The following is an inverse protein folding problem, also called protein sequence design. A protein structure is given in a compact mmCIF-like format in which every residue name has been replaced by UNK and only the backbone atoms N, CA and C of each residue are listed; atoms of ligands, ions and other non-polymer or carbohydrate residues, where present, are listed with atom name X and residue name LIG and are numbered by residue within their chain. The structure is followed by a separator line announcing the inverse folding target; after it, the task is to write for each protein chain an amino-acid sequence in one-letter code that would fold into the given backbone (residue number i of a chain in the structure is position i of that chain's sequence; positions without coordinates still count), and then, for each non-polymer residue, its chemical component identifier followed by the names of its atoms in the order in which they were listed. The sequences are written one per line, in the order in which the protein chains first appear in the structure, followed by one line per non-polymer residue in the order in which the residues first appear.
data_IF_233536638374
#
_entry.id   IF_233536638374
#
_cell.length_a   1.000
_cell.length_b   1.000
_cell.length_c   1.000
_cell.angle_alpha   90.00
_cell.angle_beta   90.00
_cell.angle_gamma   90.00
#
_symmetry.space_group_name_H-M   'P 1'
#
loop_
_entity.id
_entity.type
_entity.pdbx_description
1 polymer ?
#
# COMPACT_ATOMS: atom_id res chain seq x y z
N UNK A 1 -3.38 -30.99 -8.42
CA UNK A 1 -4.10 -30.51 -9.73
C UNK A 1 -5.85 -31.76 -9.32
N UNK A 2 -4.92 -32.76 -9.31
CA UNK A 2 -6.31 -34.00 -9.33
C UNK A 2 -7.02 -33.74 -8.79
N UNK A 3 -6.99 -32.75 -7.16
CA UNK A 3 -8.33 -33.21 -6.41
C UNK A 3 -9.42 -32.59 -6.55
N UNK A 4 -9.47 -31.17 -7.18
CA UNK A 4 -10.27 -29.67 -7.40
C UNK A 4 -11.56 -30.49 -7.75
N UNK A 5 -11.57 -31.21 -8.94
CA UNK A 5 -12.79 -31.94 -9.53
C UNK A 5 -14.39 -32.02 -8.69
N UNK A 6 -14.65 -32.13 -7.70
CA UNK A 6 -15.85 -32.29 -6.90
C UNK A 6 -16.14 -31.02 -6.05
N UNK A 7 -15.33 -30.05 -5.95
CA UNK A 7 -15.72 -29.40 -4.68
C UNK A 7 -16.97 -28.22 -5.13
N UNK A 8 -18.14 -27.98 -4.38
CA UNK A 8 -18.73 -26.92 -4.79
C UNK A 8 -17.92 -25.83 -4.53
N UNK A 9 -18.40 -24.76 -5.30
CA UNK A 9 -17.60 -23.20 -5.78
C UNK A 9 -18.04 -22.37 -4.77
N UNK A 10 -18.48 -22.32 -3.58
CA UNK A 10 -18.43 -21.38 -2.36
C UNK A 10 -17.31 -22.05 -1.57
N UNK A 11 -16.72 -23.18 -1.92
CA UNK A 11 -16.03 -23.74 -1.05
C UNK A 11 -14.52 -23.74 -1.37
N UNK A 12 -14.50 -23.45 -3.08
CA UNK A 12 -13.09 -23.80 -3.54
C UNK A 12 -12.70 -21.87 -2.95
N UNK A 13 -12.98 -21.01 -3.72
CA UNK A 13 -12.49 -19.45 -3.71
C UNK A 13 -11.94 -19.39 -2.25
N UNK A 14 -12.05 -19.75 -1.21
CA UNK A 14 -12.10 -19.45 -0.01
C UNK A 14 -10.85 -20.25 0.41
N UNK A 15 -11.00 -21.62 -0.12
CA UNK A 15 -9.72 -22.32 0.34
C UNK A 15 -8.37 -21.92 -0.69
N UNK A 16 -8.49 -21.51 -1.96
CA UNK A 16 -7.42 -21.29 -2.24
C UNK A 16 -7.01 -19.56 -1.92
N UNK A 17 -7.69 -19.00 -1.48
CA UNK A 17 -7.23 -17.60 -1.04
C UNK A 17 -6.22 -17.93 0.24
N UNK A 18 -6.88 -18.81 1.35
CA UNK A 18 -6.52 -19.54 2.53
C UNK A 18 -5.08 -20.13 2.29
N UNK A 19 -5.08 -20.85 0.85
CA UNK A 19 -3.89 -21.09 0.72
C UNK A 19 -2.67 -20.45 0.08
N UNK A 20 -2.96 -19.10 -0.58
CA UNK A 20 -2.07 -18.45 -0.88
C UNK A 20 -2.09 -17.28 0.39
N UNK A 21 -2.56 -17.41 0.96
CA UNK A 21 -2.58 -16.21 2.45
C UNK A 21 -1.27 -17.35 3.53
N UNK A 22 -1.84 -18.56 3.16
CA UNK A 22 -0.78 -19.40 3.98
C UNK A 22 0.51 -19.53 3.64
N UNK A 23 0.69 -19.69 1.81
CA UNK A 23 2.16 -19.58 1.00
C UNK A 23 2.71 -18.26 1.56
N UNK A 24 2.00 -17.13 1.65
CA UNK A 24 2.64 -15.97 1.87
C UNK A 24 3.09 -15.83 3.69
N UNK A 25 2.69 -16.82 4.46
CA UNK A 25 2.86 -16.92 5.59
C UNK A 25 3.99 -17.93 5.70
N UNK A 26 4.28 -18.70 4.61
CA UNK A 26 4.98 -19.62 4.60
C UNK A 26 6.99 -19.24 5.47
N UNK A 27 7.30 -19.91 6.41
CA UNK A 27 8.83 -19.51 6.63
C UNK A 27 9.69 -19.18 5.80
N UNK A 28 10.79 -18.50 5.83
CA UNK A 28 11.80 -18.28 4.93
C UNK A 28 12.73 -19.26 4.62
N UNK A 29 12.13 -20.49 5.15
CA UNK A 29 12.95 -22.15 4.89
C UNK A 29 12.37 -22.61 4.15
N UNK A 30 11.11 -21.88 2.72
CA UNK A 30 10.40 -22.45 1.49
C UNK A 30 11.78 -21.74 1.11
N UNK A 31 12.24 -23.52 -0.01
CA UNK A 31 13.27 -23.58 -1.06
C UNK A 31 13.28 -22.67 -2.32
N UNK A 32 12.05 -21.87 -2.19
CA UNK A 32 11.70 -20.82 -3.34
C UNK A 32 10.54 -20.21 -3.31
N UNK A 33 11.20 -18.92 -3.04
CA UNK A 33 10.40 -18.13 -3.06
C UNK A 33 9.35 -17.58 -4.26
N UNK A 34 9.80 -17.19 -5.09
CA UNK A 34 9.74 -17.61 -6.90
C UNK A 34 8.52 -18.42 -6.90
N UNK A 35 8.63 -19.47 -6.94
CA UNK A 35 7.80 -21.19 -6.72
C UNK A 35 6.26 -20.19 -6.39
N UNK A 36 7.04 -19.96 -4.99
CA UNK A 36 5.32 -20.23 -4.21
C UNK A 36 4.79 -18.56 -4.80
N UNK A 37 4.98 -17.65 -5.48
CA UNK A 37 4.48 -16.27 -5.47
C UNK A 37 4.05 -16.61 -7.03
N UNK A 38 4.39 -17.07 -7.48
CA UNK A 38 4.25 -18.29 -9.13
C UNK A 38 3.39 -18.90 -8.94
N UNK A 39 2.57 -19.83 -8.02
CA UNK A 39 1.72 -20.31 -7.71
C UNK A 39 0.39 -19.61 -7.49
N UNK A 40 0.74 -18.78 -6.18
CA UNK A 40 -0.12 -17.48 -5.88
C UNK A 40 -0.71 -17.07 -7.11
N UNK A 41 0.27 -16.36 -7.87
CA UNK A 41 -0.07 -15.28 -9.14
C UNK A 41 -0.92 -16.87 -9.88
N UNK A 42 -1.04 -18.00 -10.50
CA UNK A 42 -1.37 -18.99 -10.87
C UNK A 42 -3.06 -19.34 -10.55
N UNK A 43 -2.85 -19.33 -9.02
CA UNK A 43 -4.25 -19.32 -8.60
C UNK A 43 -5.36 -18.15 -8.52
N UNK A 44 -4.95 -17.34 -8.52
CA UNK A 44 -5.48 -16.00 -8.70
C UNK A 44 -6.06 -15.85 -10.40
N UNK A 45 -5.25 -16.16 -11.42
CA UNK A 45 -5.77 -16.57 -12.87
C UNK A 45 -6.71 -17.30 -13.09
N UNK A 46 -7.00 -18.23 -12.32
CA UNK A 46 -7.92 -19.65 -12.42
C UNK A 46 -8.89 -18.53 -11.58
N UNK A 47 -8.79 -18.05 -10.58
CA UNK A 47 -10.13 -17.63 -9.86
C UNK A 47 -10.76 -16.65 -10.63
N UNK A 48 -9.85 -15.80 -11.38
CA UNK A 48 -10.32 -14.99 -12.59
C UNK A 48 -10.82 -15.47 -13.57
N UNK A 49 -10.11 -16.54 -13.89
CA UNK A 49 -10.82 -17.08 -15.14
C UNK A 49 -12.57 -17.34 -14.56
N UNK A 50 -12.22 -18.00 -13.90
CA UNK A 50 -13.84 -18.46 -12.97
C UNK A 50 -14.88 -17.48 -13.44
N UNK A 51 -14.50 -16.48 -12.65
CA UNK A 51 -15.34 -15.45 -12.40
C UNK A 51 -15.85 -14.81 -13.71
N UNK A 52 -14.90 -14.62 -14.74
CA UNK A 52 -14.99 -14.27 -16.13
C UNK A 52 -16.20 -15.34 -16.85
N UNK A 53 -16.22 -16.41 -16.58
CA UNK A 53 -17.11 -17.39 -16.88
C UNK A 53 -18.33 -17.82 -16.41
N UNK A 54 -18.54 -16.89 -15.03
CA UNK A 54 -19.95 -16.98 -14.80
C UNK A 54 -20.10 -15.39 -14.89
N UNK A 55 -19.89 -14.71 -15.99
CA UNK A 55 -19.88 -12.85 -16.05
C UNK A 55 -20.10 -12.05 -14.90
N UNK A 56 -18.83 -12.40 -13.46
CA UNK A 56 -18.64 -11.29 -12.63
C UNK A 56 -17.74 -10.74 -13.45
N UNK A 57 -17.61 -9.35 -13.86
CA UNK A 57 -16.61 -8.99 -14.25
C UNK A 57 -15.68 -8.15 -13.44
N UNK A 58 -16.48 -7.60 -12.24
CA UNK A 58 -16.31 -7.02 -10.84
C UNK A 58 -15.27 -8.01 -10.01
N UNK A 59 -15.31 -9.45 -9.94
CA UNK A 59 -14.66 -10.25 -8.85
C UNK A 59 -13.44 -10.88 -9.93
N UNK A 60 -13.99 -10.69 -11.29
CA UNK A 60 -13.00 -11.43 -11.81
C UNK A 60 -11.90 -10.64 -11.93
N UNK A 61 -11.92 -9.14 -12.15
CA UNK A 61 -10.84 -7.86 -12.18
C UNK A 61 -10.25 -8.07 -10.80
N UNK A 62 -11.09 -7.94 -9.90
CA UNK A 62 -10.08 -7.90 -8.61
C UNK A 62 -9.33 -9.03 -8.21
N UNK A 63 -9.60 -9.96 -8.32
CA UNK A 63 -9.10 -11.62 -8.62
C UNK A 63 -7.28 -11.15 -9.47
N UNK A 64 -7.71 -10.55 -11.10
CA UNK A 64 -6.79 -10.34 -12.02
C UNK A 64 -5.93 -9.18 -10.76
N UNK A 65 -6.45 -8.11 -10.08
CA UNK A 65 -5.46 -7.50 -9.48
C UNK A 65 -4.29 -7.97 -8.79
N UNK A 66 -5.15 -9.10 -7.94
CA UNK A 66 -4.41 -10.04 -7.29
C UNK A 66 -3.27 -10.69 -7.46
N UNK A 67 -3.11 -11.46 -9.26
CA UNK A 67 -1.94 -11.61 -9.61
C UNK A 67 -0.66 -10.90 -9.84
N UNK A 68 -1.25 -9.37 -10.29
CA UNK A 68 -0.10 -8.20 -10.53
C UNK A 68 0.26 -8.33 -9.04
N UNK A 69 0.31 -8.72 -7.95
CA UNK A 69 1.00 -8.31 -6.89
C UNK A 69 1.38 -9.38 -6.02
N UNK A 70 1.62 -10.51 -7.33
CA UNK A 70 2.00 -11.91 -6.94
C UNK A 70 3.77 -12.00 -7.86
N UNK A 71 3.52 -11.08 -8.94
CA UNK A 71 4.33 -10.82 -9.71
C UNK A 71 5.13 -9.76 -9.87
N UNK A 72 6.76 -9.50 -10.15
CA UNK A 72 7.49 -8.51 -10.01
C UNK A 72 6.91 -7.53 -11.36
N UNK A 73 7.37 -6.10 -10.83
CA UNK A 73 7.20 -5.04 -11.83
C UNK A 73 7.78 -5.33 -13.02
N UNK A 74 8.57 -6.29 -13.49
CA UNK A 74 9.16 -5.94 -14.83
C UNK A 74 9.12 -7.92 -15.20
N UNK A 75 7.77 -8.23 -16.08
CA UNK A 75 7.54 -9.50 -16.86
C UNK A 75 8.16 -9.44 -17.81
N UNK A 76 9.74 -10.36 -18.12
CA UNK A 76 10.19 -11.05 -18.86
C UNK A 76 9.39 -12.29 -19.11
N UNK A 77 10.28 -12.80 -19.80
CA UNK A 77 9.76 -14.49 -20.35
C UNK A 77 10.88 -15.66 -19.24
N UNK A 78 11.55 -14.69 -18.86
CA UNK A 78 12.46 -15.54 -18.09
C UNK A 78 11.72 -15.41 -16.51
N UNK A 79 11.36 -14.33 -15.90
CA UNK A 79 10.18 -13.57 -14.68
C UNK A 79 9.01 -15.08 -14.73
N UNK A 80 8.22 -15.46 -16.07
CA UNK A 80 7.40 -15.81 -16.08
C UNK A 80 7.58 -17.62 -16.11
N UNK A 81 8.99 -18.04 -16.58
CA UNK A 81 8.85 -19.10 -16.33
C UNK A 81 9.52 -19.81 -15.00
N UNK A 82 10.18 -18.79 -14.55
CA UNK A 82 10.35 -18.78 -12.92
C UNK A 82 9.22 -19.40 -11.99
N UNK A 83 8.03 -18.23 -12.39
CA UNK A 83 6.76 -18.60 -11.70
C UNK A 83 6.24 -20.01 -11.90
N UNK A 84 7.00 -20.98 -13.17
CA UNK A 84 5.95 -21.87 -13.50
C UNK A 84 4.65 -21.56 -14.30
N UNK A 85 4.35 -20.47 -14.54
CA UNK A 85 3.57 -20.18 -16.04
C UNK A 85 4.28 -20.80 -17.20
N UNK A 86 3.39 -21.93 -17.55
CA UNK A 86 4.01 -23.05 -18.76
C UNK A 86 4.15 -22.20 -20.20
N UNK A 87 2.96 -21.29 -20.04
CA UNK A 87 2.25 -20.85 -21.63
C UNK A 87 2.67 -18.81 -20.81
N UNK A 88 3.63 -18.66 -21.61
CA UNK A 88 3.63 -17.33 -21.23
C UNK A 88 2.79 -16.45 -22.54
N UNK A 89 2.67 -16.90 -23.42
CA UNK A 89 1.98 -15.82 -24.97
C UNK A 89 0.32 -16.26 -24.33
N UNK A 90 -0.28 -17.31 -23.48
CA UNK A 90 -1.59 -17.56 -23.27
C UNK A 90 -1.81 -16.29 -21.89
N UNK A 91 -0.78 -16.40 -21.09
CA UNK A 91 -0.78 -15.32 -19.87
C UNK A 91 -0.90 -14.17 -20.22
N UNK A 92 0.11 -13.80 -21.73
CA UNK A 92 0.27 -12.08 -22.03
C UNK A 92 -1.25 -11.65 -22.77
N UNK A 93 -2.14 -12.62 -23.70
CA UNK A 93 -3.10 -12.08 -24.57
C UNK A 93 -4.02 -12.23 -22.99
N UNK A 94 -3.94 -13.16 -22.23
CA UNK A 94 -5.41 -12.76 -21.38
C UNK A 94 -4.77 -11.63 -19.90
N UNK A 95 -3.40 -11.06 -20.26
CA UNK A 95 -3.38 -9.47 -19.35
C UNK A 95 -3.41 -8.98 -20.30
N UNK A 96 -3.80 -9.10 -21.31
CA UNK A 96 -3.94 -7.45 -22.42
C UNK A 96 -5.43 -7.39 -22.45
N UNK A 97 -6.03 -8.50 -22.08
CA UNK A 97 -7.81 -8.33 -22.37
C UNK A 97 -8.30 -7.97 -20.60
N UNK A 98 -7.76 -8.38 -19.69
CA UNK A 98 -8.15 -7.40 -18.24
C UNK A 98 -7.42 -6.37 -17.88
N UNK A 99 -6.16 -6.13 -18.76
CA UNK A 99 -5.97 -4.87 -18.65
C UNK A 99 -7.05 -3.91 -19.48
N UNK A 100 -7.57 -4.11 -20.88
CA UNK A 100 -8.03 -3.67 -21.69
C UNK A 100 -9.75 -3.04 -20.84
N UNK A 101 -10.09 -4.23 -20.39
CA UNK A 101 -11.18 -4.49 -19.54
C UNK A 101 -11.43 -3.08 -18.35
N UNK A 102 -10.37 -3.61 -17.80
CA UNK A 102 -9.86 -2.75 -16.43
C UNK A 102 -9.69 -1.01 -17.05
N UNK A 103 -9.39 -0.92 -17.79
CA UNK A 103 -9.56 0.53 -18.79
C UNK A 103 -10.97 0.72 -19.01
N UNK A 104 -11.39 -0.07 -19.60
CA UNK A 104 -12.39 0.29 -20.23
C UNK A 104 -13.58 0.36 -18.68
N UNK A 105 -13.65 0.05 -17.50
CA UNK A 105 -14.75 0.17 -16.04
C UNK A 105 -13.89 1.29 -15.86
N UNK A 106 -12.51 1.76 -15.58
CA UNK A 106 -12.03 3.28 -15.25
C UNK A 106 -12.81 4.28 -15.99
N UNK A 107 -12.64 3.83 -17.47
CA UNK A 107 -13.30 5.22 -18.72
C UNK A 107 -15.21 5.13 -18.13
N UNK A 108 -15.83 4.04 -18.21
CA UNK A 108 -16.94 3.81 -17.57
C UNK A 108 -17.21 4.74 -16.41
N UNK A 109 -16.49 4.79 -15.13
CA UNK A 109 -16.69 5.34 -13.77
C UNK A 109 -16.60 6.65 -14.17
N UNK A 110 -15.47 7.37 -14.94
CA UNK A 110 -15.36 8.83 -14.88
C UNK A 110 -16.43 9.11 -15.40
N UNK A 111 -16.73 8.87 -16.83
CA UNK A 111 -18.38 9.10 -17.92
C UNK A 111 -19.33 9.39 -16.67
N UNK A 112 -19.44 8.46 -15.72
CA UNK A 112 -21.10 8.51 -14.93
C UNK A 112 -20.33 9.61 -14.21
N UNK A 113 -18.76 10.00 -13.32
CA UNK A 113 -18.82 10.71 -12.75
C UNK A 113 -19.13 12.47 -13.16
N UNK A 114 -18.66 12.71 -14.58
CA UNK A 114 -18.56 13.59 -15.94
C UNK A 114 -20.31 13.92 -15.62
N UNK A 115 -20.78 13.17 -15.97
CA UNK A 115 -22.32 12.94 -16.23
C UNK A 115 -23.30 13.72 -14.71
N UNK A 116 -22.42 13.31 -13.76
CA UNK A 116 -23.44 13.65 -12.30
C UNK A 116 -22.77 15.66 -12.45
N UNK A 117 -21.71 15.68 -12.21
CA UNK A 117 -20.58 16.78 -11.90
C UNK A 117 -20.36 17.57 -12.86
N UNK A 118 -20.28 17.09 -14.37
CA UNK A 118 -19.74 18.32 -15.37
C UNK A 118 -18.33 17.79 -15.53
N UNK A 119 -17.97 18.48 -16.44
CA UNK A 119 -15.98 18.02 -17.00
C UNK A 119 -15.36 18.78 -15.99
N UNK A 120 -15.41 19.71 -15.49
CA UNK A 120 -14.76 21.05 -14.93
C UNK A 120 -13.77 20.12 -13.14
N UNK A 121 -15.01 19.76 -12.34
CA UNK A 121 -14.94 19.24 -11.23
C UNK A 121 -13.76 17.97 -11.55
N UNK A 122 -13.85 17.08 -12.19
CA UNK A 122 -12.93 16.01 -12.07
C UNK A 122 -11.64 16.25 -13.68
N UNK A 123 -11.27 17.12 -13.84
CA UNK A 123 -10.16 17.48 -14.78
C UNK A 123 -8.99 16.90 -14.75
N UNK A 124 -8.71 17.47 -13.33
CA UNK A 124 -7.37 16.49 -12.54
C UNK A 124 -7.09 15.29 -12.68
N UNK A 125 -8.52 14.31 -12.29
CA UNK A 125 -8.50 13.37 -12.18
C UNK A 125 -8.69 12.29 -13.88
N UNK A 126 -9.36 12.75 -14.50
CA UNK A 126 -9.24 12.56 -16.13
C UNK A 126 -8.03 12.31 -16.55
N UNK A 127 -6.66 13.81 -16.12
CA UNK A 127 -5.79 13.52 -16.55
C UNK A 127 -5.00 12.30 -16.29
N UNK A 128 -5.12 12.70 -14.55
CA UNK A 128 -4.55 11.28 -14.02
C UNK A 128 -4.90 9.98 -14.30
N UNK A 129 -5.93 9.39 -15.13
CA UNK A 129 -6.41 8.31 -15.52
C UNK A 129 -5.49 8.23 -16.76
N UNK A 130 -5.74 9.30 -17.86
CA UNK A 130 -4.84 9.29 -19.02
C UNK A 130 -3.54 8.72 -19.04
N UNK A 131 -2.76 9.57 -18.09
CA UNK A 131 -1.82 8.77 -17.69
C UNK A 131 -1.43 7.57 -17.06
N UNK A 132 -2.05 7.60 -16.18
CA UNK A 132 -2.02 5.66 -15.80
C UNK A 132 -2.74 4.64 -16.81
N UNK A 133 -3.27 5.00 -17.56
CA UNK A 133 -3.57 4.45 -19.01
C UNK A 133 -2.77 4.52 -20.06
N UNK A 134 -1.54 5.15 -19.84
CA UNK A 134 -0.23 5.50 -21.18
C UNK A 134 -0.88 5.89 -22.05
N UNK A 135 -2.17 6.81 -21.98
CA UNK A 135 -2.86 7.79 -23.33
C UNK A 135 -2.04 9.47 -22.90
N UNK A 136 -1.60 9.98 -22.20
CA UNK A 136 -0.87 10.67 -22.08
C UNK A 136 0.57 10.79 -21.05
N UNK A 137 1.47 11.67 -21.31
CA UNK A 137 2.42 12.35 -20.61
C UNK A 137 2.23 12.92 -18.78
N UNK A 138 1.91 12.39 -18.05
CA UNK A 138 1.72 13.08 -16.76
C UNK A 138 2.79 12.65 -15.54
N UNK A 139 3.35 13.84 -15.51
CA UNK A 139 4.35 13.59 -14.25
C UNK A 139 5.04 14.83 -13.80
N UNK A 140 5.18 15.07 -12.60
CA UNK A 140 5.95 16.08 -11.64
C UNK A 140 6.78 17.23 -12.46
N UNK A 141 6.70 18.09 -11.46
CA UNK A 141 7.51 19.26 -12.13
C UNK A 141 8.58 18.91 -11.78
N UNK A 142 8.98 18.32 -10.18
CA UNK A 142 9.63 17.74 -9.36
C UNK A 142 10.12 16.46 -9.75
N UNK A 143 11.64 16.75 -9.55
CA UNK A 143 12.43 15.47 -10.48
C UNK A 143 12.37 14.11 -9.58
N UNK A 144 12.51 14.44 -8.17
CA UNK A 144 12.14 13.41 -7.44
C UNK A 144 10.79 13.07 -6.95
N UNK A 145 9.71 13.49 -7.27
CA UNK A 145 9.07 12.90 -7.16
C UNK A 145 7.80 12.37 -8.64
N UNK A 146 7.99 10.72 -8.12
CA UNK A 146 7.98 9.55 -9.05
C UNK A 146 6.75 9.13 -8.30
N UNK A 147 5.51 9.00 -8.58
CA UNK A 147 4.35 8.29 -7.80
C UNK A 147 4.70 6.67 -8.67
N UNK A 148 4.71 5.55 -8.36
CA UNK A 148 4.68 3.96 -8.90
C UNK A 148 3.91 3.94 -9.61
N UNK A 149 2.18 4.75 -9.14
CA UNK A 149 0.84 3.89 -9.61
C UNK A 149 0.23 5.12 -10.81
N UNK A 150 -0.05 5.85 -9.88
CA UNK A 150 -1.10 7.55 -10.83
C UNK A 150 -0.56 8.58 -9.61
N UNK A 151 -0.18 9.34 -10.72
CA UNK A 151 0.29 11.09 -10.79
C UNK A 151 -1.39 11.79 -10.96
N UNK A 152 -1.96 12.83 -9.67
CA UNK A 152 -2.87 13.64 -9.61
C UNK A 152 -1.86 15.31 -10.10
N UNK A 153 -2.26 15.67 -11.68
CA UNK A 153 -1.70 16.68 -11.55
C UNK A 153 -2.38 18.24 -11.03
N UNK A 154 -1.26 19.21 -10.94
CA UNK A 154 -1.97 20.38 -10.45
C UNK A 154 -2.10 20.47 -8.40
N UNK A 155 -2.02 18.80 -7.99
CA UNK A 155 -1.46 19.38 -6.56
C UNK A 155 -0.21 19.49 -5.90
N UNK A 156 0.06 19.97 -4.89
CA UNK A 156 1.38 20.75 -4.25
C UNK A 156 2.38 19.95 -4.53
N UNK A 157 3.75 20.65 -4.71
CA UNK A 157 5.19 19.59 -4.78
C UNK A 157 6.04 20.09 -3.53
N UNK A 158 5.26 20.29 -2.53
CA UNK A 158 5.95 21.16 -1.24
C UNK A 158 6.50 19.91 -0.51
N UNK A 159 6.23 18.50 -0.95
CA UNK A 159 7.50 17.59 -0.46
C UNK A 159 6.55 17.38 1.39
N UNK A 160 6.75 18.10 2.08
CA UNK A 160 6.60 18.14 3.23
C UNK A 160 5.14 18.87 3.38
N UNK A 161 4.37 18.30 4.00
CA UNK A 161 2.94 19.41 4.44
C UNK A 161 2.86 19.45 5.87
N UNK A 162 2.18 20.87 6.26
CA UNK A 162 2.40 21.37 7.14
C UNK A 162 0.83 20.26 7.81
N UNK A 163 0.77 19.88 9.50
CA UNK A 163 0.06 19.17 9.96
C UNK A 163 -1.20 19.80 10.01
N UNK A 164 -1.28 21.11 10.01
CA UNK A 164 -2.99 21.76 10.36
C UNK A 164 -3.48 21.51 9.34
N UNK A 165 -2.77 21.27 8.06
CA UNK A 165 -3.99 21.60 6.58
C UNK A 165 -4.28 19.44 6.78
N UNK A 166 -4.16 18.77 7.45
CA UNK A 166 -4.22 17.54 7.81
C UNK A 166 -5.22 17.20 9.01
N UNK A 167 -7.01 16.88 8.18
CA UNK A 167 -7.99 17.30 9.24
C UNK A 167 -7.73 16.09 10.38
N UNK A 168 -7.32 15.08 10.06
CA UNK A 168 -6.77 13.94 11.55
C UNK A 168 -5.67 14.34 12.64
N UNK A 169 -4.92 15.35 11.89
CA UNK A 169 -4.02 15.51 12.40
C UNK A 169 -3.91 16.12 13.76
N UNK A 170 -5.00 16.97 14.08
CA UNK A 170 -5.61 17.79 16.12
C UNK A 170 -5.47 16.19 16.62
N UNK A 171 -6.72 15.49 16.19
CA UNK A 171 -7.15 14.37 16.73
C UNK A 171 -6.17 13.44 17.13
N UNK A 172 -5.37 12.93 16.28
CA UNK A 172 -3.91 12.34 16.80
C UNK A 172 -3.15 13.34 17.65
N UNK A 173 -2.58 14.75 17.34
CA UNK A 173 -2.16 15.23 18.78
C UNK A 173 -3.14 15.06 20.13
N UNK A 174 -4.27 15.27 20.03
CA UNK A 174 -5.07 15.30 21.22
C UNK A 174 -5.13 13.98 21.86
N UNK A 175 -5.15 12.84 21.42
CA UNK A 175 -4.78 11.50 21.87
C UNK A 175 -3.37 10.74 21.80
N UNK A 176 -2.50 11.66 21.84
CA UNK A 176 -1.37 11.50 21.90
C UNK A 176 -1.19 10.57 23.24
N UNK A 177 -0.93 10.32 24.21
CA UNK A 177 -0.50 10.10 25.19
C UNK A 177 -1.62 8.63 25.28
N UNK A 178 -2.69 8.87 24.88
CA UNK A 178 -3.21 7.75 25.24
C UNK A 178 -2.92 6.35 24.10
N UNK A 179 -2.42 7.03 22.86
CA UNK A 179 -1.66 5.87 22.07
C UNK A 179 -0.45 5.85 22.43
N UNK A 180 0.37 6.61 22.65
CA UNK A 180 1.85 6.05 23.46
C UNK A 180 1.40 5.24 24.41
N UNK A 181 1.36 5.06 25.15
CA UNK A 181 0.54 3.85 26.10
C UNK A 181 0.23 2.71 25.35
N UNK A 182 -0.62 2.49 24.85
CA UNK A 182 -0.98 1.84 23.76
C UNK A 182 0.34 0.88 23.25
N UNK A 183 0.80 1.90 22.16
CA UNK A 183 2.43 1.41 21.87
C UNK A 183 3.18 0.95 22.77
N UNK A 184 3.57 1.58 23.74
CA UNK A 184 4.69 1.03 24.54
C UNK A 184 4.02 -0.16 25.59
N UNK A 185 2.83 -0.14 25.90
CA UNK A 185 2.60 -1.38 26.38
C UNK A 185 2.66 -2.78 25.51
N UNK A 186 2.51 -2.54 23.75
CA UNK A 186 2.73 -3.43 22.75
C UNK A 186 3.99 -3.60 22.79
N UNK A 187 5.44 -2.84 23.34
CA UNK A 187 6.32 -3.51 23.02
C UNK A 187 6.56 -4.15 24.53
N UNK A 188 6.29 -3.78 25.64
CA UNK A 188 6.63 -4.39 26.59
C UNK A 188 5.86 -5.65 26.74
N UNK A 189 4.63 -5.96 26.21
CA UNK A 189 4.16 -7.37 26.27
C UNK A 189 4.38 -8.27 24.73
N UNK A 190 5.26 -7.58 24.32
CA UNK A 190 6.14 -8.39 22.49
C UNK A 190 5.09 -8.58 21.60
N UNK A 191 4.20 -7.61 21.46
CA UNK A 191 3.25 -8.38 20.60
C UNK A 191 3.25 -8.58 19.27
N UNK A 192 3.21 -9.36 18.59
CA UNK A 192 3.26 -9.76 17.35
C UNK A 192 2.87 -8.68 16.02
N UNK A 193 4.20 -8.77 15.44
CA UNK A 193 4.39 -7.55 14.59
C UNK A 193 5.03 -8.77 12.80
N UNK A 194 4.54 -7.95 11.96
CA UNK A 194 5.42 -8.06 10.88
C UNK A 194 6.16 -7.38 10.18
N UNK A 195 6.39 -7.69 9.34
CA UNK A 195 7.75 -7.15 8.28
C UNK A 195 7.10 -5.95 7.53
N UNK A 196 6.86 -4.54 7.18
CA UNK A 196 6.01 -3.72 6.83
C UNK A 196 6.13 -4.04 5.28
N UNK A 197 6.88 -4.52 4.86
CA UNK A 197 6.84 -4.47 3.21
C UNK A 197 6.48 -6.21 3.19
N UNK A 198 5.72 -6.81 4.29
CA UNK A 198 5.58 -8.29 4.17
C UNK A 198 6.68 -8.88 3.34
N UNK A 199 6.36 -10.81 3.83
CA UNK A 199 7.64 -11.48 3.69
C UNK A 199 8.47 -11.52 2.55
N UNK A 200 9.14 -11.10 2.22
CA UNK A 200 10.39 -10.84 0.97
C UNK A 200 11.32 -11.57 1.31
N UNK A 201 12.12 -12.07 0.13
CA UNK A 201 13.05 -12.38 0.25
C UNK A 201 14.29 -12.00 0.51
N UNK A 202 15.33 -12.24 0.72
CA UNK A 202 16.72 -11.32 1.81
C UNK A 202 17.15 -10.44 0.80
N UNK A 203 17.35 -11.06 -0.63
CA UNK A 203 17.98 -10.16 -1.56
C UNK A 203 16.92 -9.01 -1.79
N UNK A 204 15.73 -9.12 -2.13
CA UNK A 204 14.68 -8.43 -2.46
C UNK A 204 14.34 -7.15 -1.01
N UNK A 205 14.32 -7.80 0.29
CA UNK A 205 14.44 -7.22 1.11
C UNK A 205 15.50 -6.30 1.54
N UNK A 206 16.83 -6.65 0.64
CA UNK A 206 18.00 -5.47 1.80
C UNK A 206 17.89 -4.32 0.28
N UNK A 207 17.02 -4.21 -0.62
CA UNK A 207 16.90 -3.18 -1.19
C UNK A 207 16.09 -2.23 -0.73
N UNK A 208 15.33 -2.39 0.31
CA UNK A 208 14.05 -1.87 1.19
C UNK A 208 15.06 -1.06 2.59
N UNK A 209 15.57 -2.41 3.12
CA UNK A 209 15.65 -2.63 4.55
C UNK A 209 17.65 -2.89 4.60
N UNK A 210 18.14 -1.84 5.04
CA UNK A 210 19.59 -2.51 5.57
C UNK A 210 20.45 -1.59 7.04
N UNK A 211 21.83 -2.17 7.60
CA UNK A 211 22.13 -1.64 8.37
C UNK A 211 22.37 -2.88 9.54
N UNK A 212 22.61 -2.63 10.70
CA UNK A 212 22.57 -3.78 11.75
C UNK A 212 22.33 -5.05 11.59
N UNK A 213 23.22 -5.81 12.45
CA UNK A 213 22.46 -7.36 11.66
C UNK A 213 21.08 -7.82 12.15
N UNK A 214 20.66 -6.93 13.12
CA UNK A 214 19.00 -7.24 13.35
C UNK A 214 18.60 -6.02 12.50
N UNK A 215 18.69 -5.29 11.97
CA UNK A 215 18.09 -4.00 11.19
C UNK A 215 16.68 -5.45 10.49
N UNK A 216 15.47 -4.37 10.86
CA UNK A 216 14.27 -4.47 9.91
C UNK A 216 13.21 -3.59 10.56
N UNK A 217 12.28 -3.51 9.26
CA UNK A 217 11.36 -2.78 9.80
C UNK A 217 9.35 -3.26 9.39
N UNK A 218 9.28 -3.05 10.88
CA UNK A 218 8.07 -4.16 11.54
C UNK A 218 7.17 -3.05 11.45
N UNK A 219 5.99 -3.85 11.37
CA UNK A 219 4.53 -3.05 11.73
C UNK A 219 3.31 -3.69 12.31
N UNK A 220 2.73 -3.23 13.20
CA UNK A 220 1.31 -3.73 13.82
C UNK A 220 0.57 -3.34 12.40
N UNK A 221 -0.69 -3.80 12.18
CA UNK A 221 -1.54 -3.10 11.58
C UNK A 221 -2.69 -3.35 11.85
N UNK A 222 -3.36 -1.81 11.90
CA UNK A 222 -4.74 -1.91 12.24
C UNK A 222 -5.34 -1.75 10.52
N UNK A 223 -4.95 -1.08 9.40
CA UNK A 223 -5.65 -1.39 8.64
C UNK A 223 -4.09 -1.61 7.58
N UNK A 224 -4.47 -3.16 6.53
CA UNK A 224 -3.58 -2.65 5.53
C UNK A 224 -4.50 -3.09 4.29
N UNK A 225 -3.94 -2.37 3.18
CA UNK A 225 -4.20 -2.14 1.70
C UNK A 225 -5.82 -1.97 1.64
N UNK A 226 -5.98 -1.25 2.25
CA UNK A 226 -7.55 -0.44 3.06
C UNK A 226 -8.35 -1.62 4.00
N UNK A 227 -7.90 -2.79 4.08
CA UNK A 227 -8.46 -3.90 5.06
C UNK A 227 -8.22 -3.45 5.90
N UNK A 228 -9.31 -3.87 7.36
CA UNK A 228 -9.20 -3.92 8.50
C UNK A 228 -8.97 -4.68 9.47
N UNK A 229 -8.04 -4.86 10.33
CA UNK A 229 -7.44 -5.82 11.41
C UNK A 229 -8.30 -5.79 12.74
N UNK A 230 -9.79 -6.30 12.34
CA UNK A 230 -10.57 -6.25 14.00
C UNK A 230 -9.78 -6.57 15.19
N UNK A 231 -8.90 -7.85 14.94
CA UNK A 231 -7.90 -7.81 16.57
C UNK A 231 -7.60 -6.59 17.06
N UNK A 232 -6.49 -5.96 15.97
CA UNK A 232 -5.62 -4.86 16.30
C UNK A 232 -6.27 -3.81 16.61
N UNK A 233 -7.41 -3.43 15.91
CA UNK A 233 -8.29 -2.33 16.69
C UNK A 233 -8.75 -2.96 18.07
N UNK A 234 -9.56 -3.67 18.45
CA UNK A 234 -9.68 -4.37 19.40
C UNK A 234 -8.68 -4.47 20.61
N UNK A 235 -7.25 -4.34 20.31
CA UNK A 235 -6.49 -4.49 21.12
C UNK A 235 -6.15 -3.10 21.53
N UNK A 236 -6.46 -2.03 20.86
CA UNK A 236 -5.50 -0.67 21.14
C UNK A 236 -7.20 -0.01 20.80
N UNK A 237 -8.02 0.29 21.70
CA UNK A 237 -9.13 0.70 21.37
C UNK A 237 -9.04 2.03 21.44
N UNK A 238 -7.78 2.99 22.16
CA UNK A 238 -7.45 4.62 21.93
C UNK A 238 -7.66 4.92 20.59
N UNK A 239 -5.84 4.59 20.06
CA UNK A 239 -6.16 4.19 18.89
C UNK A 239 -6.73 4.09 17.61
N UNK A 240 -7.85 2.81 18.25
CA UNK A 240 -8.95 2.54 17.22
C UNK A 240 -10.49 3.76 16.80
N UNK A 241 -10.58 3.94 18.19
CA UNK A 241 -11.26 5.39 18.56
C UNK A 241 -10.80 6.61 17.46
N UNK A 242 -9.83 7.00 17.59
CA UNK A 242 -9.44 8.06 16.81
C UNK A 242 -9.18 8.00 15.41
N UNK A 243 -8.66 6.30 15.19
CA UNK A 243 -8.42 6.20 13.36
C UNK A 243 -10.15 6.19 12.81
N UNK A 244 -11.20 5.54 13.60
CA UNK A 244 -12.52 5.54 12.71
C UNK A 244 -13.41 6.81 13.01
N UNK A 245 -12.68 7.06 13.70
CA UNK A 245 -13.80 8.84 13.97
C UNK A 245 -12.84 10.26 12.98
N UNK A 246 -11.45 9.75 12.23
CA UNK A 246 -11.16 10.45 11.36
C UNK A 246 -10.92 10.44 9.63
N UNK A 247 -10.73 11.55 9.32
CA UNK A 247 -11.22 11.55 7.95
C UNK A 247 -9.87 11.02 7.22
N UNK A 248 -9.48 9.55 6.94
CA UNK A 248 -8.83 9.19 6.34
C UNK A 248 -8.81 8.68 5.01
N UNK A 249 -8.03 8.79 4.19
CA UNK A 249 -8.00 8.38 2.82
C UNK A 249 -8.37 7.09 2.83
N UNK A 250 -9.30 6.98 1.93
CA UNK A 250 -9.71 5.51 1.88
C UNK A 250 -9.94 5.24 -0.13
N UNK A 251 -9.00 4.14 -0.13
CA UNK A 251 -8.97 3.87 -1.82
C UNK A 251 -9.30 2.11 -1.70
N UNK A 252 -10.34 1.71 -2.04
CA UNK A 252 -10.35 0.35 -2.04
C UNK A 252 -9.32 -0.32 -2.40
N UNK A 253 -8.91 -1.65 -2.00
CA UNK A 253 -7.66 -2.52 -1.55
C UNK A 253 -6.08 -1.74 -1.54
N UNK A 254 -6.41 -0.60 -1.21
CA UNK A 254 -5.09 0.32 -1.44
C UNK A 254 -4.98 1.35 -0.12
N UNK A 255 -5.73 1.63 0.23
CA UNK A 255 -5.52 2.86 1.57
C UNK A 255 -6.78 2.60 2.23
N UNK A 256 -6.75 2.61 4.07
CA UNK A 256 -5.61 3.59 3.97
C UNK A 256 -4.94 1.86 4.67
N UNK A 257 -3.46 2.58 4.33
CA UNK A 257 -2.50 1.87 5.26
C UNK A 257 -2.06 2.44 6.78
N UNK A 258 -2.07 1.67 7.73
CA UNK A 258 -2.42 2.14 9.10
C UNK A 258 -1.58 1.43 9.89
N UNK A 259 -0.67 1.73 10.97
CA UNK A 259 0.30 0.58 11.62
C UNK A 259 0.87 1.68 12.91
N UNK A 260 1.25 0.97 13.61
CA UNK A 260 2.59 1.22 14.28
C UNK A 260 3.95 0.98 13.40
N UNK A 261 4.39 1.62 12.92
CA UNK A 261 5.33 1.24 12.70
C UNK A 261 7.00 1.17 13.26
N UNK A 262 7.74 0.28 13.20
CA UNK A 262 8.55 -0.33 14.29
C UNK A 262 9.94 -0.26 13.21
N UNK A 263 10.71 0.59 12.95
CA UNK A 263 11.83 0.80 12.93
C UNK A 263 13.26 0.09 14.33
N UNK A 264 13.54 -1.03 14.00
CA UNK A 264 14.86 -1.57 14.72
C UNK A 264 16.09 -0.74 14.91
N UNK A 265 16.86 -0.77 15.89
CA UNK A 265 18.05 -0.13 16.09
C UNK A 265 18.93 -0.68 14.81
N UNK A 266 19.65 0.89 14.72
CA UNK A 266 20.61 0.25 13.22
C UNK A 266 20.30 0.47 12.13
N UNK A 267 18.56 0.37 11.85
CA UNK A 267 18.07 0.41 10.87
C UNK A 267 17.96 1.68 9.80
N UNK A 268 18.55 1.40 8.91
CA UNK A 268 17.49 2.27 7.21
C UNK A 268 16.63 1.41 6.72
N UNK A 269 16.03 2.54 6.04
CA UNK A 269 14.73 2.37 5.11
C UNK A 269 15.56 3.39 3.58
N UNK A 270 15.97 2.47 2.78
CA UNK A 270 16.35 2.60 1.28
C UNK A 270 15.53 3.53 1.12
N UNK A 271 16.12 4.80 -0.05
CA UNK A 271 15.30 5.56 -0.70
C UNK A 271 14.64 4.52 -1.69
N UNK A 272 13.32 5.28 -1.53
CA UNK A 272 11.52 4.75 -2.49
C UNK A 272 11.05 5.51 -2.95
N UNK A 273 9.98 5.47 -3.48
CA UNK A 273 8.63 6.32 -3.73
C UNK A 273 7.67 5.84 -3.45
N UNK A 274 6.52 6.13 -3.45
CA UNK A 274 5.24 5.59 -2.93
C UNK A 274 4.41 5.56 -4.56
N UNK A 275 2.90 5.17 -4.04
CA UNK A 275 2.24 4.94 -4.82
C UNK A 275 1.51 6.25 -5.86
N UNK A 276 1.00 7.28 -4.86
CA UNK A 276 0.11 8.26 -5.51
C UNK A 276 0.27 9.73 -4.51
N UNK A 277 0.25 10.73 -5.01
CA UNK A 277 0.13 11.98 -4.49
C UNK A 277 -1.12 12.58 -4.44
N UNK A 278 -2.50 11.54 -4.62
CA UNK A 278 -3.92 11.83 -4.10
C UNK A 278 -3.97 11.31 -2.50
N UNK A 279 -2.63 10.67 -1.48
CA UNK A 279 -2.47 10.79 -0.57
C UNK A 279 -1.02 11.05 0.23
N UNK A 280 -1.73 11.29 1.35
CA UNK A 280 -0.44 11.93 2.52
C UNK A 280 -0.36 10.56 3.12
N UNK A 281 1.16 10.81 3.33
CA UNK A 281 1.53 10.15 4.58
C UNK A 281 1.54 10.64 6.09
N UNK A 282 0.60 10.44 7.52
CA UNK A 282 0.99 10.36 8.52
C UNK A 282 2.02 10.58 9.33
N UNK A 283 2.36 10.83 9.66
CA UNK A 283 3.06 10.11 11.16
C UNK A 283 2.94 10.93 12.68
N UNK A 284 2.02 10.23 13.26
CA UNK A 284 2.37 10.37 14.68
C UNK A 284 3.67 9.87 15.39
N UNK A 285 4.79 10.91 16.02
CA UNK A 285 6.21 9.83 16.64
C UNK A 285 5.83 10.06 17.75
N UNK A 286 5.95 8.71 18.35
CA UNK A 286 5.82 8.21 19.72
C UNK A 286 6.95 8.12 20.55
N UNK A 287 8.03 7.50 19.85
CA UNK A 287 9.10 7.03 20.28
C UNK A 287 10.52 7.19 19.56
N UNK A 288 10.94 8.34 19.73
CA UNK A 288 11.92 8.92 18.68
C UNK A 288 13.49 8.99 19.31
N UNK A 289 14.57 7.59 19.39
CA UNK A 289 15.74 7.79 19.52
C UNK A 289 16.52 9.42 19.06
N UNK A 290 17.58 9.56 19.42
CA UNK A 290 18.22 10.74 19.03
C UNK A 290 18.89 10.20 18.09
N UNK A 291 19.06 11.37 16.62
CA UNK A 291 19.41 11.22 15.81
C UNK A 291 18.45 10.49 14.07
N UNK A 292 17.18 10.57 14.66
CA UNK A 292 16.29 9.61 14.12
C UNK A 292 16.01 10.98 12.40
N UNK A 293 15.85 10.20 11.93
CA UNK A 293 15.31 11.46 10.43
C UNK A 293 14.48 10.64 9.56
N UNK A 294 13.35 11.45 8.67
CA UNK A 294 13.18 11.05 7.26
C UNK A 294 13.82 12.35 6.42
N UNK A 295 14.24 11.34 5.09
CA UNK A 295 14.86 12.46 4.03
C UNK A 295 13.86 12.47 2.80
N UNK A 296 13.07 13.32 2.42
CA UNK A 296 12.87 13.60 1.02
C UNK A 296 14.13 14.31 0.31
N UNK A 297 14.76 13.29 -1.25
CA UNK A 297 15.56 13.69 -1.89
C UNK A 297 15.88 14.73 -2.56
N UNK A 298 16.43 15.44 -2.26
CA UNK A 298 16.58 17.26 -3.11
C UNK A 298 15.17 17.84 -2.70
N UNK A 299 14.49 17.67 -1.28
CA UNK A 299 13.66 18.35 -0.41
C UNK A 299 14.53 19.20 0.65
N UNK A 300 14.61 17.98 1.48
CA UNK A 300 15.20 18.14 2.68
C UNK A 300 15.06 17.07 3.81
N UNK A 301 15.53 17.40 5.42
CA UNK A 301 15.50 16.12 6.19
C UNK A 301 14.30 16.79 7.16
N UNK A 302 13.56 15.54 7.85
CA UNK A 302 12.64 16.11 8.84
C UNK A 302 13.11 14.86 10.24
N UNK A 303 13.22 16.11 11.30
CA UNK A 303 13.59 15.03 12.49
C UNK A 303 12.64 15.07 13.37
N UNK A 304 11.94 14.32 13.24
CA UNK A 304 10.81 13.74 14.32
C UNK A 304 10.94 14.26 15.45
N UNK A 305 9.57 14.65 16.25
CA UNK A 305 9.67 15.53 17.42
C UNK A 305 8.07 14.61 18.34
N UNK A 306 8.76 13.83 19.10
CA UNK A 306 7.57 13.04 19.82
C UNK A 306 6.60 13.43 20.22
N UNK A 307 4.85 13.39 19.70
CA UNK A 307 3.54 13.88 19.84
C UNK A 307 3.55 15.29 18.51
N UNK A 308 4.53 15.60 17.94
CA UNK A 308 4.38 16.51 16.89
C UNK A 308 3.93 15.71 15.66
N UNK A 309 2.79 15.94 14.93
CA UNK A 309 2.06 15.30 13.88
C UNK A 309 3.29 16.07 12.80
N UNK A 310 2.86 15.04 11.69
CA UNK A 310 3.94 15.36 10.14
C UNK A 310 3.34 14.70 9.49
N UNK A 311 3.08 15.20 8.23
CA UNK A 311 2.68 14.60 7.38
C UNK A 311 3.37 15.04 6.07
N UNK A 312 3.63 14.05 4.88
CA UNK A 312 4.19 14.01 3.49
C UNK A 312 3.83 13.46 2.30
N UNK A 313 4.27 13.88 1.25
CA UNK A 313 3.96 13.00 0.04
C UNK A 313 5.28 11.85 -0.40
N UNK A 314 4.68 11.03 0.15
CA UNK A 314 5.76 9.58 -0.09
C UNK A 314 6.27 9.67 -1.57
N UNK A 315 5.33 10.30 -2.40
CA UNK A 315 5.88 9.95 -3.80
C UNK A 315 6.89 10.81 -4.29
N UNK A 316 7.33 11.52 -3.72
CA UNK A 316 9.29 11.79 -3.46
C UNK A 316 10.34 10.75 -3.40
N UNK A 317 11.32 10.96 -3.48
CA UNK A 317 11.94 9.60 -3.41
C UNK A 317 12.62 10.09 -2.00
N UNK A 318 12.17 9.45 -0.75
CA UNK A 318 12.22 9.29 0.21
C UNK A 318 13.14 8.20 1.33
N UNK A 319 13.60 8.41 1.99
CA UNK A 319 14.53 7.29 3.02
C UNK A 319 13.94 7.79 4.57
N UNK A 320 14.31 6.63 5.32
CA UNK A 320 13.98 6.84 6.79
C UNK A 320 15.55 6.71 7.80
N UNK A 321 16.11 6.71 8.69
CA UNK A 321 17.25 6.08 9.32
C UNK A 321 16.29 6.08 11.16
N UNK A 322 16.95 5.47 11.51
CA UNK A 322 17.24 5.13 13.07
C UNK A 322 19.03 4.42 13.58
N UNK A 323 19.51 5.43 13.46
CA UNK A 323 21.45 5.52 13.95
C UNK A 323 21.59 4.56 15.03
N UNK A 324 20.35 4.93 16.03
CA UNK A 324 20.01 4.85 17.24
C UNK A 324 20.82 3.18 18.00
N UNK A 325 20.50 2.66 19.16
CA UNK A 325 20.63 1.46 19.84
C UNK A 325 19.39 1.10 20.33
N UNK A 326 18.39 2.34 20.05
CA UNK A 326 16.65 1.89 20.61
C UNK A 326 15.80 1.81 19.37
N UNK A 327 14.49 0.98 20.01
CA UNK A 327 13.61 0.84 18.38
C UNK A 327 13.10 2.42 18.71
N UNK A 328 12.82 2.70 17.61
CA UNK A 328 11.89 4.15 16.91
C UNK A 328 10.33 3.65 16.73
N UNK A 329 9.27 4.37 16.96
CA UNK A 329 8.07 3.45 16.99
C UNK A 329 7.60 4.90 16.37
N UNK A 330 6.81 4.86 15.76
CA UNK A 330 5.49 6.01 15.05
C UNK A 330 3.91 5.27 14.64
N UNK A 331 2.79 5.68 14.91
CA UNK A 331 1.86 5.93 14.18
C UNK A 331 2.10 6.60 13.14
N UNK A 332 1.94 5.82 11.68
CA UNK A 332 1.58 5.79 10.41
C UNK A 332 0.08 5.60 10.15
N UNK A 333 -0.28 6.80 8.80
CA UNK A 333 -1.71 6.61 8.45
C UNK A 333 -1.68 7.09 7.40
N UNK A 334 -2.69 7.06 6.14
CA UNK A 334 -2.88 7.95 5.40
C UNK A 334 -4.04 8.70 5.39
N UNK A 335 -3.69 10.06 4.94
CA UNK A 335 -4.79 11.32 5.00
C UNK A 335 -4.94 11.55 3.41
N UNK A 336 -6.01 11.99 2.83
CA UNK A 336 -6.44 12.48 1.53
C UNK A 336 -5.12 13.90 1.44
N UNK A 337 -4.94 13.69 0.14
CA UNK A 337 -4.43 15.60 0.07
C UNK A 337 -5.33 16.57 0.13
N UNK A 338 -4.89 17.37 0.59
CA UNK A 338 -5.76 18.67 1.61
C UNK A 338 -6.71 19.21 0.16
N UNK A 339 -5.74 19.18 -0.94
CA UNK A 339 -6.08 20.16 -2.28
C UNK A 339 -7.48 19.48 -2.95
N UNK A 340 -7.85 17.95 -2.56
CA UNK A 340 -8.36 17.36 -3.30
C UNK A 340 -9.67 17.59 -2.78
N UNK A 341 -10.83 17.69 -4.09
CA UNK A 341 -11.94 18.08 -3.69
C UNK A 341 -12.55 17.10 -3.72
N UNK A 342 -14.32 17.31 -2.83
CA UNK A 342 -14.90 15.68 -2.95
C UNK A 342 -15.17 15.15 -3.67
N UNK A 343 -15.42 15.40 -4.81
CA UNK A 343 -15.67 14.78 -5.92
C UNK A 343 -14.22 14.25 -6.47
N UNK A 344 -12.90 14.75 -6.59
CA UNK A 344 -11.80 14.14 -7.17
C UNK A 344 -11.65 13.13 -6.23
N UNK A 345 -11.75 13.06 -4.70
CA UNK A 345 -11.85 11.56 -3.70
C UNK A 345 -12.86 10.51 -4.26
N UNK A 346 -14.19 11.34 -4.57
CA UNK A 346 -14.95 10.12 -4.72
C UNK A 346 -14.73 9.61 -6.28
N UNK A 347 -13.99 9.96 -7.16
CA UNK A 347 -13.46 9.21 -8.30
C UNK A 347 -12.37 8.28 -7.63
N UNK A 348 -11.64 8.35 -6.68
CA UNK A 348 -10.38 7.10 -6.15
C UNK A 348 -11.35 5.98 -5.16
N UNK A 349 -13.03 5.90 -5.10
CA UNK A 349 -13.59 5.16 -3.94
C UNK A 349 -14.27 4.40 -5.30
N UNK A 350 -14.74 5.10 -6.63
CA UNK A 350 -15.27 4.17 -7.46
C UNK A 350 -14.74 3.20 -8.35
#
# INVERSE_FOLDING_TARGET
LDTLGDMTETALIPRLQAQCEQLRAAPDTAPDLGAVFGRCAYTWLQISAHWMEQADERRALQAWFQVSRCLPEHWDDGALRVVGLADADAFRARSGDMSARRAAKLKGSMQALREMHGPAPIFRIDRALAGYLGQARVFSSHATQQPKVIYVPGLSTAGFVQAQSISLARALSQAYEGILEEFERALREHDPHEPFMGRLSKDVERQYVSGGQQASWDAIFFDRHGQRHDEVHRRYPVTSQVLEQADRCRIPQQSPETCFSILQPRTKIEPHHGVTNARLVVHLPLRVPQGCYLELVGVGRHHWREGEVFAFDDTFLHAAENPSDEVRGILLTDAWHPELTAVEREAFTM
#
